data_IF_929388650291
#
_entry.id   IF_929388650291
#
_cell.length_a   1.000
_cell.length_b   1.000
_cell.length_c   1.000
_cell.angle_alpha   90.00
_cell.angle_beta   90.00
_cell.angle_gamma   90.00
#
_symmetry.space_group_name_H-M   'P 1'
#
loop_
_entity.id
_entity.type
_entity.pdbx_description
1 polymer ?
#
# COMPACT_ATOMS: atom_id res chain seq x y z
N UNK A 1 12.55 -30.46 25.17
CA UNK A 1 11.85 -30.12 25.79
C UNK A 1 12.34 -28.37 26.12
N UNK A 2 11.80 -27.25 25.95
CA UNK A 2 11.91 -25.97 26.39
C UNK A 2 11.97 -25.88 27.98
N UNK A 3 12.82 -25.22 28.72
CA UNK A 3 12.91 -25.02 30.25
C UNK A 3 12.75 -23.62 30.26
N UNK A 4 12.08 -23.08 31.32
CA UNK A 4 11.70 -21.87 31.64
C UNK A 4 11.96 -21.72 33.03
N UNK A 5 13.35 -20.70 33.09
CA UNK A 5 13.46 -20.13 34.49
C UNK A 5 13.16 -19.21 34.97
N UNK A 6 13.03 -18.36 35.94
CA UNK A 6 12.28 -17.40 36.65
C UNK A 6 13.99 -16.86 37.56
N UNK A 7 14.54 -15.97 37.00
CA UNK A 7 15.82 -15.10 37.34
C UNK A 7 15.80 -13.95 37.67
N UNK A 8 16.65 -14.09 39.09
CA UNK A 8 16.56 -12.55 39.39
C UNK A 8 17.87 -11.69 39.27
N UNK A 9 17.70 -10.75 38.72
CA UNK A 9 18.79 -9.53 38.77
C UNK A 9 19.03 -8.58 39.55
N UNK A 10 19.62 -7.77 39.87
CA UNK A 10 19.89 -6.56 41.05
C UNK A 10 20.48 -5.44 39.64
N UNK A 11 20.04 -4.44 39.43
CA UNK A 11 20.34 -3.60 38.89
C UNK A 11 21.14 -2.69 39.44
N UNK A 12 21.73 -1.73 39.22
CA UNK A 12 22.51 -0.61 39.57
C UNK A 12 22.26 0.42 40.55
N UNK A 13 20.88 0.34 40.25
CA UNK A 13 20.27 1.49 41.31
C UNK A 13 19.72 0.94 42.51
N UNK A 14 20.22 -0.59 43.03
CA UNK A 14 19.80 -1.38 44.15
C UNK A 14 18.51 -2.55 43.77
N UNK A 15 17.84 -2.11 43.12
CA UNK A 15 16.38 -2.52 42.61
C UNK A 15 16.67 -4.17 41.88
N UNK A 16 15.73 -4.97 42.47
CA UNK A 16 15.81 -6.08 42.08
C UNK A 16 14.37 -6.66 40.86
N UNK A 17 14.57 -6.71 39.66
CA UNK A 17 14.13 -7.34 38.78
C UNK A 17 14.05 -8.68 38.40
N UNK A 18 12.35 -9.17 38.32
CA UNK A 18 12.39 -10.59 37.74
C UNK A 18 12.76 -10.75 36.63
N UNK A 19 13.18 -11.84 35.61
CA UNK A 19 13.08 -12.25 34.17
C UNK A 19 12.64 -13.81 34.16
N UNK A 20 12.40 -14.16 33.01
CA UNK A 20 12.29 -15.63 32.54
C UNK A 20 13.89 -15.70 31.70
N UNK A 21 14.34 -16.96 31.83
CA UNK A 21 15.39 -17.27 31.08
C UNK A 21 14.99 -18.34 30.61
N UNK A 22 14.82 -18.67 29.12
CA UNK A 22 14.72 -19.66 28.52
C UNK A 22 16.01 -20.65 27.74
N UNK A 23 15.92 -22.09 27.93
CA UNK A 23 16.50 -22.83 27.38
C UNK A 23 16.20 -23.92 27.20
N UNK A 24 16.58 -24.15 25.54
CA UNK A 24 16.88 -23.78 24.54
C UNK A 24 16.23 -21.97 24.43
N UNK A 25 17.15 -21.35 23.56
CA UNK A 25 16.70 -20.17 23.50
C UNK A 25 15.78 -19.72 22.45
N UNK A 26 14.48 -19.20 22.73
CA UNK A 26 13.10 -19.24 21.94
C UNK A 26 13.53 -18.28 20.98
N UNK A 27 12.82 -18.22 19.55
CA UNK A 27 12.60 -17.19 18.39
C UNK A 27 11.74 -16.19 18.69
N UNK A 28 11.41 -14.98 18.87
CA UNK A 28 10.49 -13.90 19.08
C UNK A 28 9.60 -13.68 17.23
N UNK A 29 8.49 -14.46 17.42
CA UNK A 29 7.86 -13.95 16.53
C UNK A 29 7.84 -13.06 15.57
N UNK A 30 7.85 -11.89 16.05
CA UNK A 30 7.62 -10.38 15.14
C UNK A 30 9.35 -10.39 14.58
N UNK A 31 10.06 -10.48 15.46
CA UNK A 31 11.71 -10.52 14.94
C UNK A 31 12.50 -11.25 14.43
N UNK A 32 12.12 -12.50 15.09
CA UNK A 32 12.67 -13.94 14.13
C UNK A 32 14.18 -13.59 14.93
N UNK A 33 14.69 -13.13 16.31
CA UNK A 33 15.37 -13.09 16.53
C UNK A 33 15.53 -13.70 18.10
N UNK A 34 16.64 -14.57 18.11
CA UNK A 34 16.73 -15.91 19.41
C UNK A 34 16.71 -14.35 20.62
N UNK A 35 15.92 -14.92 21.49
CA UNK A 35 15.82 -14.84 22.80
C UNK A 35 15.87 -15.40 23.79
N UNK A 36 16.94 -15.22 24.96
CA UNK A 36 17.43 -16.00 25.89
C UNK A 36 16.59 -15.53 27.32
N UNK A 37 16.14 -14.48 27.15
CA UNK A 37 15.52 -13.73 28.30
C UNK A 37 14.61 -12.70 28.24
N UNK A 38 13.58 -12.81 28.90
CA UNK A 38 12.73 -12.06 28.91
C UNK A 38 12.19 -11.07 30.38
N UNK A 39 12.18 -9.56 30.11
CA UNK A 39 12.19 -9.22 31.48
C UNK A 39 10.69 -8.90 31.69
N UNK A 40 10.14 -9.22 33.52
CA UNK A 40 9.18 -9.14 33.27
C UNK A 40 8.34 -7.92 33.91
N UNK A 41 9.26 -7.20 34.09
CA UNK A 41 9.06 -5.47 34.71
C UNK A 41 8.33 -5.70 36.30
N UNK A 42 8.87 -6.82 36.91
CA UNK A 42 8.24 -6.89 38.23
C UNK A 42 9.56 -6.99 38.89
N UNK A 43 9.05 -5.75 39.74
CA UNK A 43 10.00 -5.43 40.67
C UNK A 43 10.24 -5.82 41.95
N UNK A 44 11.21 -6.60 43.14
CA UNK A 44 11.27 -6.78 44.15
C UNK A 44 12.28 -5.91 45.30
N UNK A 45 11.94 -5.97 46.49
CA UNK A 45 12.67 -5.41 47.59
C UNK A 45 14.05 -6.25 47.71
N UNK A 46 15.72 -5.87 47.85
CA UNK A 46 16.45 -6.71 47.72
C UNK A 46 16.41 -7.29 49.28
N UNK A 47 16.48 -6.74 50.14
CA UNK A 47 16.68 -7.10 51.41
C UNK A 47 15.10 -6.50 52.25
N UNK A 48 13.77 -7.49 52.64
CA UNK A 48 12.60 -7.48 52.65
C UNK A 48 12.52 -7.24 54.00
N UNK A 49 12.65 -6.11 54.91
CA UNK A 49 12.70 -5.77 56.28
C UNK A 49 11.39 -6.01 57.03
N UNK A 50 10.29 -5.41 56.57
CA UNK A 50 8.79 -4.88 57.07
C UNK A 50 8.17 -6.02 56.43
N UNK A 51 7.26 -6.39 56.90
CA UNK A 51 5.96 -7.51 56.42
C UNK A 51 5.11 -6.67 55.35
N UNK A 52 5.12 -6.12 55.19
CA UNK A 52 4.75 -5.74 53.66
C UNK A 52 5.64 -5.65 52.42
N UNK A 53 7.02 -5.54 53.18
CA UNK A 53 8.03 -5.77 51.69
C UNK A 53 8.23 -7.51 51.55
N UNK A 54 7.92 -8.07 52.42
CA UNK A 54 7.77 -9.46 52.37
C UNK A 54 6.94 -10.10 51.47
N UNK A 55 5.94 -9.79 52.11
CA UNK A 55 4.56 -9.55 51.32
C UNK A 55 4.32 -9.54 49.71
N UNK A 56 4.72 -7.79 49.74
CA UNK A 56 5.23 -7.65 48.57
C UNK A 56 5.99 -8.60 47.33
N UNK A 57 7.10 -8.98 47.76
CA UNK A 57 8.09 -9.61 47.38
C UNK A 57 7.39 -11.23 46.60
N UNK A 58 6.83 -11.78 47.55
CA UNK A 58 6.12 -13.00 47.56
C UNK A 58 4.62 -12.83 46.69
N UNK A 59 4.06 -11.63 46.25
CA UNK A 59 3.57 -11.18 44.90
C UNK A 59 3.85 -11.48 43.89
N UNK A 60 5.11 -10.96 43.59
CA UNK A 60 5.63 -10.54 42.94
C UNK A 60 6.21 -12.03 42.45
N UNK A 61 6.82 -12.64 43.12
CA UNK A 61 7.01 -14.29 42.85
C UNK A 61 5.83 -14.95 42.27
N UNK A 62 4.79 -15.07 43.07
CA UNK A 62 3.69 -15.88 42.57
C UNK A 62 3.33 -15.13 40.97
N UNK A 63 3.21 -13.84 40.67
CA UNK A 63 2.99 -13.41 39.48
C UNK A 63 4.34 -13.72 38.72
N UNK A 64 4.88 -13.75 38.87
CA UNK A 64 6.30 -14.38 37.86
C UNK A 64 5.98 -15.89 37.53
N UNK A 65 5.64 -17.00 38.47
CA UNK A 65 5.35 -18.20 37.89
C UNK A 65 3.82 -18.30 37.53
N UNK A 66 2.86 -17.61 37.54
CA UNK A 66 1.86 -17.40 36.73
C UNK A 66 2.08 -16.86 35.24
N UNK A 67 3.03 -16.33 34.97
CA UNK A 67 3.46 -15.51 33.89
C UNK A 67 4.05 -16.94 33.09
N UNK A 68 4.94 -17.08 34.06
CA UNK A 68 5.99 -18.63 33.63
C UNK A 68 5.18 -19.98 32.51
N UNK A 69 4.53 -19.75 33.56
CA UNK A 69 3.19 -21.19 33.15
C UNK A 69 2.56 -20.99 32.12
N UNK A 70 1.82 -19.32 32.14
CA UNK A 70 1.27 -19.08 30.58
C UNK A 70 2.31 -19.18 29.67
N UNK A 71 3.74 -19.11 29.81
CA UNK A 71 4.46 -19.16 28.40
C UNK A 71 5.42 -20.23 28.33
N UNK A 72 4.71 -21.20 29.20
CA UNK A 72 5.64 -22.65 29.29
C UNK A 72 3.98 -23.16 28.11
N UNK A 73 2.87 -23.22 28.70
CA UNK A 73 1.43 -23.29 27.53
C UNK A 73 1.67 -23.31 26.75
N UNK A 74 2.08 -21.87 26.03
CA UNK A 74 2.40 -21.26 25.03
C UNK A 74 3.37 -21.91 24.05
N UNK A 75 4.47 -22.29 24.64
CA UNK A 75 5.75 -23.32 24.08
C UNK A 75 5.09 -24.71 23.70
N UNK A 76 4.51 -24.96 24.94
CA UNK A 76 4.30 -26.39 24.73
C UNK A 76 2.79 -26.40 23.40
N UNK A 77 2.22 -25.59 23.30
CA UNK A 77 1.13 -25.45 22.49
C UNK A 77 1.69 -25.39 20.84
N UNK A 78 2.86 -24.35 20.66
CA UNK A 78 3.80 -24.91 19.74
C UNK A 78 4.28 -25.46 19.32
N UNK A 79 5.03 -26.61 20.15
CA UNK A 79 5.61 -27.75 19.98
C UNK A 79 4.29 -28.76 19.76
N UNK A 80 3.09 -28.67 20.64
CA UNK A 80 2.32 -29.75 20.15
C UNK A 80 0.85 -29.50 19.06
N UNK A 81 1.10 -28.40 18.89
CA UNK A 81 -0.69 -28.19 18.17
C UNK A 81 -1.71 -27.94 18.75
N UNK A 82 -1.29 -27.80 20.37
CA UNK A 82 -2.31 -27.42 21.51
C UNK A 82 -2.67 -25.48 21.23
N UNK A 83 -3.59 -25.44 20.13
CA UNK A 83 -4.21 -24.12 19.79
C UNK A 83 -5.56 -24.82 21.02
N UNK A 84 -5.69 -23.48 21.74
CA UNK A 84 -6.98 -23.60 22.21
C UNK A 84 -8.05 -24.09 21.79
N UNK A 85 -9.17 -25.34 22.20
CA UNK A 85 -10.03 -25.73 21.31
C UNK A 85 -10.86 -24.70 20.95
N UNK A 86 -11.56 -24.09 21.96
CA UNK A 86 -11.99 -22.82 21.84
C UNK A 86 -11.82 -21.78 20.74
N UNK A 87 -11.10 -21.54 20.36
CA UNK A 87 -10.16 -20.71 19.19
C UNK A 87 -10.38 -21.44 17.78
N UNK A 88 -10.63 -22.78 18.16
CA UNK A 88 -10.78 -23.53 16.60
C UNK A 88 -11.82 -23.39 16.16
N UNK A 89 -12.44 -23.22 17.11
CA UNK A 89 -14.26 -23.46 16.69
C UNK A 89 -14.75 -21.70 16.52
N UNK A 90 -13.91 -20.65 16.69
CA UNK A 90 -14.49 -19.47 16.47
C UNK A 90 -14.51 -19.24 15.04
N UNK A 91 -15.33 -18.64 14.64
CA UNK A 91 -15.66 -17.92 13.28
C UNK A 91 -14.54 -16.40 12.85
N UNK A 92 -14.01 -17.34 12.14
CA UNK A 92 -13.18 -16.87 11.09
C UNK A 92 -12.98 -15.44 10.31
N UNK A 93 -14.79 -15.44 10.06
CA UNK A 93 -14.91 -14.43 9.12
C UNK A 93 -15.47 -13.41 10.08
N UNK A 94 -16.39 -13.76 10.88
CA UNK A 94 -16.25 -12.57 12.32
C UNK A 94 -14.92 -11.72 12.49
N UNK A 95 -13.94 -12.68 12.83
CA UNK A 95 -12.42 -12.07 13.13
C UNK A 95 -12.08 -11.49 11.69
N UNK A 96 -12.38 -11.90 10.54
CA UNK A 96 -11.75 -11.18 9.20
C UNK A 96 -12.32 -9.73 9.10
N UNK A 97 -14.21 -9.37 9.64
CA UNK A 97 -14.86 -8.72 10.11
C UNK A 97 -14.18 -7.39 10.65
N UNK A 98 -13.84 -7.96 11.87
CA UNK A 98 -12.87 -7.05 12.80
C UNK A 98 -11.75 -6.38 12.14
N UNK A 99 -11.00 -7.49 11.50
CA UNK A 99 -9.45 -6.51 10.82
C UNK A 99 -9.81 -5.47 9.82
N UNK A 100 -11.29 -6.17 8.93
CA UNK A 100 -11.42 -4.89 7.79
C UNK A 100 -12.00 -3.77 8.17
N UNK A 101 -12.97 -4.06 9.72
CA UNK A 101 -13.03 -2.13 9.98
C UNK A 101 -11.66 -1.39 10.73
N UNK A 102 -10.62 -2.50 11.26
CA UNK A 102 -9.54 -1.29 11.51
C UNK A 102 -8.90 -0.97 10.19
N UNK A 103 -8.36 -2.06 9.11
CA UNK A 103 -7.77 -1.60 8.14
C UNK A 103 -8.55 -0.87 7.28
N UNK A 104 -9.86 -0.91 7.39
CA UNK A 104 -10.75 0.09 5.87
C UNK A 104 -10.20 -0.15 4.60
N UNK A 105 -10.88 0.44 3.72
CA UNK A 105 -10.41 0.11 1.92
C UNK A 105 -10.99 -1.23 1.67
N UNK A 106 -10.24 -1.97 1.05
CA UNK A 106 -10.62 -2.62 -0.34
C UNK A 106 -10.47 -3.81 0.70
N UNK A 107 -10.16 -4.01 2.32
CA UNK A 107 -10.48 -4.78 2.82
C UNK A 107 -11.87 -5.28 2.94
N UNK A 108 -13.15 -5.14 3.35
CA UNK A 108 -14.32 -5.09 3.42
C UNK A 108 -14.97 -5.73 1.68
N UNK A 109 -14.11 -5.03 0.64
CA UNK A 109 -14.68 -6.21 -0.44
C UNK A 109 -14.26 -7.29 -0.58
N UNK A 110 -12.73 -7.73 0.19
CA UNK A 110 -12.46 -8.55 0.21
C UNK A 110 -12.97 -10.10 0.65
N UNK A 111 -13.52 -9.04 2.20
CA UNK A 111 -14.25 -9.91 3.33
C UNK A 111 -15.55 -10.29 2.49
N UNK A 112 -16.03 -9.76 1.58
CA UNK A 112 -17.57 -10.05 1.01
C UNK A 112 -17.04 -11.20 0.33
N UNK A 113 -16.19 -11.09 -1.02
CA UNK A 113 -15.98 -12.28 -1.80
C UNK A 113 -16.06 -13.65 -0.85
N UNK A 114 -15.19 -13.33 0.30
CA UNK A 114 -14.72 -14.65 1.51
C UNK A 114 -15.99 -15.08 1.96
N UNK A 115 -16.87 -14.13 2.19
CA UNK A 115 -18.09 -14.39 2.93
C UNK A 115 -19.12 -14.72 1.76
N UNK A 116 -19.13 -14.97 1.25
CA UNK A 116 -19.35 -15.17 -0.50
C UNK A 116 -19.75 -16.80 -0.52
N UNK A 117 -17.97 -16.65 -0.56
CA UNK A 117 -17.54 -18.47 -0.84
C UNK A 117 -17.72 -19.48 0.07
N UNK A 118 -18.15 -19.17 1.62
CA UNK A 118 -18.18 -19.83 2.30
C UNK A 118 -19.80 -20.02 3.23
N UNK A 119 -20.45 -19.10 1.85
CA UNK A 119 -21.91 -19.04 2.14
C UNK A 119 -22.39 -18.60 3.73
N UNK A 120 -21.52 -17.50 4.54
CA UNK A 120 -21.67 -16.31 5.60
C UNK A 120 -21.15 -16.83 6.72
N UNK A 121 -20.57 -18.20 7.35
CA UNK A 121 -19.75 -18.98 8.11
C UNK A 121 -18.28 -19.30 7.87
N UNK A 122 -17.00 -19.64 8.71
CA UNK A 122 -16.07 -20.31 8.36
C UNK A 122 -15.53 -20.42 10.05
N UNK A 123 -15.70 -21.54 10.32
CA UNK A 123 -14.56 -21.97 11.43
C UNK A 123 -12.77 -21.85 11.28
N UNK A 124 -12.06 -21.62 12.09
CA UNK A 124 -10.60 -21.29 11.96
C UNK A 124 -10.02 -22.99 11.73
N UNK A 125 -10.48 -23.87 12.49
CA UNK A 125 -10.21 -25.16 11.86
C UNK A 125 -10.67 -25.67 10.96
N UNK A 126 -11.79 -25.10 9.68
CA UNK A 126 -12.16 -25.55 8.48
C UNK A 126 -10.84 -24.13 7.62
N UNK A 127 -10.00 -23.56 7.90
CA UNK A 127 -9.17 -23.16 7.01
C UNK A 127 -7.86 -23.73 6.56
N UNK A 128 -7.89 -24.56 5.63
CA UNK A 128 -7.05 -25.36 5.74
C UNK A 128 -5.90 -24.80 4.21
N UNK A 129 -5.05 -25.54 4.19
CA UNK A 129 -4.58 -25.46 2.72
C UNK A 129 -5.39 -25.55 1.47
N UNK A 130 -6.10 -26.53 1.14
CA UNK A 130 -7.28 -27.08 0.55
C UNK A 130 -8.23 -25.73 0.43
N UNK A 131 -8.65 -25.40 1.58
CA UNK A 131 -9.74 -24.37 1.48
C UNK A 131 -9.56 -23.63 0.55
N UNK A 132 -8.27 -22.72 1.02
CA UNK A 132 -7.36 -21.14 0.54
C UNK A 132 -7.54 -21.62 -0.49
N UNK A 133 -7.05 -22.76 -1.25
CA UNK A 133 -6.78 -23.02 -3.40
C UNK A 133 -8.27 -23.52 -4.27
N UNK A 134 -9.43 -23.83 -3.24
CA UNK A 134 -10.78 -23.55 -3.43
C UNK A 134 -11.11 -22.24 -3.86
N UNK A 135 -10.50 -21.43 -2.49
CA UNK A 135 -11.15 -20.15 -2.61
C UNK A 135 -10.30 -19.44 -3.63
N UNK A 136 -9.07 -19.66 -3.89
CA UNK A 136 -8.32 -19.21 -5.03
C UNK A 136 -8.81 -19.03 -6.38
N UNK A 137 -9.14 -20.21 -6.68
CA UNK A 137 -10.08 -20.62 -7.94
C UNK A 137 -11.53 -20.42 -8.03
N UNK A 138 -11.86 -20.22 -7.09
CA UNK A 138 -13.41 -19.90 -7.16
C UNK A 138 -13.06 -18.02 -6.91
N UNK A 139 -12.32 -17.00 -6.91
CA UNK A 139 -12.72 -15.63 -6.70
C UNK A 139 -11.99 -15.87 -8.07
N UNK A 140 -11.49 -16.40 -8.89
CA UNK A 140 -10.69 -16.27 -10.46
C UNK A 140 -11.70 -15.93 -11.16
N UNK A 141 -12.99 -16.89 -10.70
CA UNK A 141 -14.09 -17.39 -11.86
C UNK A 141 -15.67 -16.77 -11.00
N UNK A 142 -15.16 -15.68 -10.04
CA UNK A 142 -16.21 -14.84 -9.19
C UNK A 142 -17.20 -13.54 -10.23
N UNK A 143 -18.31 -13.66 -10.10
CA UNK A 143 -18.61 -12.21 -10.47
C UNK A 143 -18.24 -10.80 -10.07
N UNK A 144 -18.40 -9.67 -10.50
CA UNK A 144 -17.99 -8.78 -9.62
C UNK A 144 -19.29 -8.02 -9.15
N UNK A 145 -19.21 -8.04 -8.18
CA UNK A 145 -20.17 -7.97 -6.92
C UNK A 145 -20.81 -6.21 -7.37
N UNK A 146 -20.24 -5.37 -8.32
CA UNK A 146 -19.81 -3.57 -8.92
C UNK A 146 -20.76 -3.74 -9.56
N UNK A 147 -20.87 -4.57 -11.13
CA UNK A 147 -21.61 -5.08 -11.56
C UNK A 147 -22.32 -6.12 -12.42
N UNK A 148 -23.20 -6.42 -12.65
CA UNK A 148 -24.21 -7.31 -12.82
C UNK A 148 -23.79 -8.34 -13.92
N UNK A 149 -23.65 -9.23 -13.67
CA UNK A 149 -23.01 -10.42 -14.56
C UNK A 149 -22.06 -10.10 -16.00
N UNK A 150 -20.82 -9.38 -14.79
CA UNK A 150 -19.48 -8.88 -14.94
C UNK A 150 -18.64 -9.95 -14.56
N UNK A 151 -17.72 -10.38 -15.06
CA UNK A 151 -16.63 -11.40 -13.94
C UNK A 151 -15.66 -10.26 -13.29
N UNK A 152 -15.38 -11.10 -12.28
CA UNK A 152 -14.05 -10.25 -11.78
C UNK A 152 -12.92 -10.09 -12.49
N UNK A 153 -12.05 -8.72 -12.49
CA UNK A 153 -10.75 -8.91 -13.36
C UNK A 153 -10.04 -9.37 -12.39
N UNK A 154 -9.52 -10.26 -13.18
CA UNK A 154 -7.99 -11.01 -12.75
C UNK A 154 -7.03 -10.42 -11.58
N UNK A 155 -6.76 -8.86 -11.97
CA UNK A 155 -6.07 -7.90 -10.97
C UNK A 155 -6.82 -7.85 -9.83
N UNK A 156 -8.22 -7.66 -9.79
CA UNK A 156 -8.94 -7.51 -9.08
C UNK A 156 -9.18 -8.45 -7.76
N UNK A 157 -9.08 -9.57 -8.20
CA UNK A 157 -9.02 -11.14 -7.33
C UNK A 157 -8.05 -11.15 -7.07
N UNK A 158 -6.72 -10.72 -7.46
CA UNK A 158 -5.57 -11.07 -7.20
C UNK A 158 -5.45 -10.32 -5.92
N UNK A 159 -5.96 -8.97 -6.05
CA UNK A 159 -5.91 -7.76 -4.86
C UNK A 159 -6.67 -8.15 -3.90
N UNK A 160 -7.86 -8.69 -3.59
CA UNK A 160 -8.89 -9.21 -3.00
C UNK A 160 -8.05 -10.54 -1.92
N UNK A 161 -7.66 -11.72 -3.08
CA UNK A 161 -6.85 -12.99 -2.37
C UNK A 161 -5.47 -12.50 -1.82
N UNK A 162 -4.94 -11.59 -2.12
CA UNK A 162 -3.60 -10.73 -1.03
C UNK A 162 -4.24 -9.99 -0.13
N UNK A 163 -5.48 -9.65 0.14
CA UNK A 163 -5.82 -8.98 1.78
C UNK A 163 -6.13 -10.58 2.51
N UNK A 164 -6.95 -11.55 1.40
CA UNK A 164 -7.44 -12.84 2.48
C UNK A 164 -6.01 -12.93 3.38
N UNK A 165 -5.05 -13.37 2.34
CA UNK A 165 -3.59 -14.04 2.70
C UNK A 165 -2.88 -12.84 4.04
N UNK A 166 -3.42 -11.48 4.21
CA UNK A 166 -2.91 -10.94 4.70
C UNK A 166 -3.47 -11.02 6.26
N UNK A 167 -4.99 -11.34 6.31
CA UNK A 167 -5.81 -11.80 7.35
C UNK A 167 -5.09 -13.16 8.17
N UNK A 168 -4.75 -13.63 7.13
CA UNK A 168 -4.27 -15.55 7.72
C UNK A 168 -2.86 -15.10 8.67
N UNK A 169 -2.30 -14.26 7.51
CA UNK A 169 -0.58 -13.60 8.46
C UNK A 169 -1.29 -13.68 9.70
N UNK A 170 -1.98 -12.41 9.50
CA UNK A 170 -2.27 -11.41 10.98
C UNK A 170 -3.03 -12.94 11.94
N UNK A 171 -3.84 -13.38 11.32
CA UNK A 171 -4.32 -14.91 12.03
C UNK A 171 -3.53 -15.42 13.17
N UNK A 172 -2.44 -15.91 12.25
CA UNK A 172 -1.69 -16.79 12.70
C UNK A 172 -0.30 -16.11 13.57
N UNK A 173 -0.23 -14.94 13.68
CA UNK A 173 0.63 -14.14 14.52
C UNK A 173 -0.27 -13.70 16.01
N UNK A 174 -1.37 -13.71 15.80
CA UNK A 174 -2.20 -13.82 16.92
C UNK A 174 -3.07 -15.06 17.66
N UNK A 175 -2.00 -15.90 16.78
CA UNK A 175 -2.20 -17.29 17.40
C UNK A 175 -3.63 -17.78 17.27
N UNK A 176 -4.38 -17.98 16.13
CA UNK A 176 -5.66 -18.28 16.11
C UNK A 176 -5.27 -19.72 14.80
N UNK A 177 -4.26 -19.17 14.22
CA UNK A 177 -3.94 -20.88 13.59
C UNK A 177 -2.90 -21.18 13.97
N UNK A 178 -2.36 -22.68 14.03
CA UNK A 178 -1.19 -23.53 14.46
C UNK A 178 -0.20 -23.30 13.57
N UNK A 179 -0.14 -23.00 12.31
CA UNK A 179 0.65 -23.00 11.09
C UNK A 179 0.22 -21.83 10.24
N UNK A 180 1.19 -20.82 9.76
CA UNK A 180 0.91 -20.16 8.95
C UNK A 180 0.96 -21.07 7.07
N UNK A 181 -0.62 -20.63 6.84
CA UNK A 181 -1.17 -21.11 5.99
C UNK A 181 -0.35 -20.26 4.31
N UNK A 182 -0.04 -19.00 4.54
CA UNK A 182 0.68 -18.26 3.30
C UNK A 182 2.33 -19.19 2.55
N UNK A 183 2.86 -20.21 3.56
CA UNK A 183 3.86 -20.96 3.44
C UNK A 183 3.37 -22.18 2.13
N UNK A 184 2.50 -22.39 1.94
CA UNK A 184 1.26 -23.68 1.35
C UNK A 184 0.97 -23.37 0.10
N UNK A 185 -0.14 -21.79 0.39
CA UNK A 185 -0.57 -21.35 -0.88
C UNK A 185 0.24 -20.11 -1.34
N UNK A 186 -0.18 -20.32 -2.99
CA UNK A 186 0.27 -19.51 -3.55
C UNK A 186 -0.33 -18.21 -3.98
N UNK A 187 0.26 -17.04 -4.41
CA UNK A 187 -0.45 -16.11 -4.59
C UNK A 187 -1.06 -16.01 -5.95
N UNK A 188 -1.79 -15.30 -6.53
CA UNK A 188 -2.42 -14.84 -7.94
C UNK A 188 -1.93 -13.79 -8.71
N UNK A 189 -1.02 -14.55 -9.82
CA UNK A 189 0.14 -13.65 -10.27
C UNK A 189 -1.03 -12.89 -11.43
N UNK A 190 -0.88 -11.34 -11.08
CA UNK A 190 -1.56 -10.58 -11.82
C UNK A 190 -0.87 -10.13 -13.09
N UNK A 191 -1.87 -9.54 -14.24
CA UNK A 191 -1.81 -9.18 -15.46
C UNK A 191 -0.80 -8.25 -15.63
N UNK A 192 -0.55 -8.05 -16.25
CA UNK A 192 0.44 -6.11 -17.05
C UNK A 192 -0.66 -6.04 -17.82
N UNK A 193 -1.30 -4.70 -17.41
CA UNK A 193 -2.35 -3.92 -18.11
C UNK A 193 -1.42 -3.07 -19.09
N UNK A 194 -1.80 -2.83 -20.16
CA UNK A 194 -1.50 -1.39 -21.00
C UNK A 194 -2.25 -0.65 -20.64
N UNK A 195 -1.26 0.36 -20.21
CA UNK A 195 -2.32 2.29 -19.50
C UNK A 195 -2.35 2.88 -20.89
N UNK A 196 -3.74 3.14 -20.82
CA UNK A 196 -3.27 4.17 -22.22
C UNK A 196 -2.82 5.86 -22.33
N UNK A 197 -2.46 6.36 -23.32
CA UNK A 197 -2.05 7.77 -22.86
C UNK A 197 -1.99 8.11 -23.98
N UNK A 198 -1.93 9.51 -24.51
CA UNK A 198 -2.27 10.28 -25.72
C UNK A 198 -1.04 10.24 -25.97
N UNK A 199 -1.13 10.84 -27.56
CA UNK A 199 0.37 10.84 -27.85
C UNK A 199 0.17 12.46 -28.54
N UNK A 200 1.12 12.98 -28.58
CA UNK A 200 1.63 14.23 -28.52
C UNK A 200 0.51 15.25 -29.82
N UNK A 201 0.42 14.17 -30.51
CA UNK A 201 -0.64 14.96 -31.60
C UNK A 201 -2.34 14.93 -30.97
N UNK A 202 -2.29 13.65 -30.86
CA UNK A 202 -3.61 13.41 -29.98
C UNK A 202 -4.12 14.44 -28.54
N UNK A 203 -2.71 14.69 -28.18
CA UNK A 203 -3.04 15.83 -27.16
C UNK A 203 -2.93 16.94 -27.63
N UNK A 204 -2.17 17.65 -28.69
CA UNK A 204 -2.79 19.45 -29.31
C UNK A 204 -3.80 18.91 -30.11
N UNK A 205 -4.51 17.93 -30.82
CA UNK A 205 -5.93 17.83 -30.84
C UNK A 205 -7.20 18.04 -29.91
N UNK A 206 -6.46 17.14 -29.21
CA UNK A 206 -7.63 17.22 -27.47
C UNK A 206 -7.46 18.87 -27.28
N UNK A 207 -6.50 19.17 -26.88
CA UNK A 207 -6.62 20.61 -26.28
C UNK A 207 -7.09 21.87 -27.45
N UNK A 208 -7.54 21.70 -28.81
CA UNK A 208 -7.92 22.29 -30.03
C UNK A 208 -9.52 22.29 -29.58
N UNK A 209 -10.09 20.88 -29.11
CA UNK A 209 -11.31 20.24 -29.63
C UNK A 209 -12.28 21.18 -28.41
N UNK A 210 -13.44 21.78 -28.21
CA UNK A 210 -14.53 22.45 -27.93
C UNK A 210 -14.70 21.97 -26.44
N UNK A 211 -14.64 21.81 -24.91
CA UNK A 211 -15.09 21.04 -24.18
C UNK A 211 -16.43 22.40 -23.56
N UNK A 212 -17.30 21.68 -23.42
CA UNK A 212 -18.46 22.24 -22.67
C UNK A 212 -18.20 22.74 -20.65
N UNK A 213 -17.49 21.53 -20.85
CA UNK A 213 -16.72 22.23 -19.01
C UNK A 213 -15.20 23.02 -19.26
N UNK A 214 -15.70 23.86 -19.13
CA UNK A 214 -14.16 25.00 -19.16
C UNK A 214 -12.80 24.36 -18.63
N UNK A 215 -13.60 24.16 -16.57
CA UNK A 215 -12.92 23.72 -15.39
C UNK A 215 -12.54 22.29 -15.90
N UNK A 216 -13.16 21.91 -16.36
CA UNK A 216 -12.57 20.16 -16.89
C UNK A 216 -11.44 19.97 -17.63
N UNK A 217 -11.67 20.84 -19.07
CA UNK A 217 -10.62 21.43 -19.96
C UNK A 217 -9.00 21.46 -19.53
N UNK A 218 -9.24 22.82 -18.66
CA UNK A 218 -8.40 23.40 -18.18
C UNK A 218 -7.29 22.48 -16.97
N UNK A 219 -8.39 21.59 -16.37
CA UNK A 219 -7.90 20.62 -15.33
C UNK A 219 -7.38 19.09 -15.78
N UNK A 220 -7.84 18.85 -17.20
CA UNK A 220 -7.32 17.82 -17.95
C UNK A 220 -6.08 18.09 -18.52
N UNK A 221 -5.56 19.55 -19.00
CA UNK A 221 -4.13 19.45 -19.55
C UNK A 221 -3.77 20.20 -18.52
N UNK A 222 -4.22 20.62 -17.76
CA UNK A 222 -2.71 20.98 -16.67
C UNK A 222 -2.11 19.85 -15.84
N UNK A 223 -3.01 18.27 -15.92
CA UNK A 223 -2.71 17.13 -15.56
C UNK A 223 -1.59 16.49 -16.64
N UNK A 224 -2.10 17.09 -18.00
CA UNK A 224 -1.17 16.58 -18.98
C UNK A 224 0.45 17.55 -18.89
N UNK A 225 0.34 18.12 -18.14
CA UNK A 225 2.00 19.40 -18.62
C UNK A 225 2.58 18.94 -17.03
N UNK A 226 1.95 18.48 -16.12
CA UNK A 226 2.18 18.46 -14.61
C UNK A 226 2.39 16.95 -14.21
N UNK A 227 1.79 16.48 -14.54
CA UNK A 227 1.85 14.67 -14.04
C UNK A 227 0.92 14.41 -12.76
N UNK A 228 0.16 15.72 -12.23
CA UNK A 228 -0.70 16.01 -10.78
C UNK A 228 -1.49 14.84 -10.73
N UNK A 229 -1.91 13.89 -9.80
CA UNK A 229 -3.32 13.19 -9.68
C UNK A 229 -4.62 13.96 -9.20
N UNK A 230 -5.63 13.53 -9.83
CA UNK A 230 -6.55 14.49 -9.82
C UNK A 230 -7.15 14.70 -8.60
N UNK A 231 -6.75 14.38 -7.39
CA UNK A 231 -7.18 14.19 -5.64
C UNK A 231 -6.44 16.04 -5.70
N UNK A 232 -4.70 15.88 -6.26
CA UNK A 232 -4.13 16.81 -5.84
C UNK A 232 -4.67 18.13 -6.47
N UNK A 233 -4.85 17.91 -7.62
CA UNK A 233 -5.52 18.89 -8.73
C UNK A 233 -7.05 19.87 -8.41
N UNK A 234 -7.26 18.36 -7.43
CA UNK A 234 -8.66 18.96 -7.04
C UNK A 234 -8.69 20.11 -5.54
N UNK A 235 -7.38 19.73 -4.93
CA UNK A 235 -7.06 20.32 -4.02
C UNK A 235 -6.18 22.00 -3.86
N UNK A 236 -5.74 22.14 -5.35
CA UNK A 236 -4.75 22.77 -5.36
C UNK A 236 -5.07 24.17 -5.19
N UNK A 237 -4.12 25.01 -4.62
CA UNK A 237 -4.80 26.65 -4.44
C UNK A 237 -3.68 27.12 -4.76
N UNK A 238 -4.44 28.59 -4.91
CA UNK A 238 -2.98 29.32 -5.56
C UNK A 238 -1.95 29.69 -4.22
N UNK A 239 -2.12 29.69 -3.50
CA UNK A 239 -1.31 29.75 -2.32
C UNK A 239 0.19 28.62 -2.53
N UNK A 240 -0.43 27.49 -3.16
CA UNK A 240 0.46 26.75 -3.49
C UNK A 240 1.47 26.93 -4.49
N UNK A 241 0.99 27.80 -5.63
CA UNK A 241 1.79 28.55 -6.62
C UNK A 241 2.97 29.41 -6.27
N UNK A 242 4.21 29.34 -5.71
CA UNK A 242 5.28 30.14 -5.93
C UNK A 242 6.27 30.28 -6.85
N UNK A 243 6.37 31.20 -6.56
CA UNK A 243 7.11 32.00 -7.84
C UNK A 243 8.75 31.64 -7.56
N UNK A 244 9.60 30.86 -8.15
CA UNK A 244 10.71 30.24 -7.93
C UNK A 244 12.07 31.83 -8.27
N UNK A 245 12.95 31.97 -7.51
CA UNK A 245 14.45 33.00 -7.97
C UNK A 245 13.92 32.90 -9.50
N UNK A 246 14.06 32.12 -10.12
CA UNK A 246 14.34 32.01 -11.84
C UNK A 246 13.22 32.11 -12.76
N UNK A 247 12.35 32.72 -11.99
CA UNK A 247 11.30 33.40 -12.43
C UNK A 247 9.87 32.20 -12.73
N UNK A 248 10.22 30.76 -12.93
CA UNK A 248 9.26 29.94 -12.88
C UNK A 248 7.87 29.52 -12.02
N UNK A 249 7.31 29.18 -11.94
CA UNK A 249 6.29 28.35 -10.70
C UNK A 249 6.44 27.26 -10.26
N UNK A 250 6.71 26.86 -9.01
CA UNK A 250 6.68 25.82 -8.59
C UNK A 250 5.63 25.35 -7.50
N UNK A 251 5.08 24.28 -7.91
CA UNK A 251 3.67 23.76 -6.94
C UNK A 251 4.45 23.43 -5.40
N UNK A 252 4.51 23.71 -4.43
CA UNK A 252 4.69 23.82 -3.18
C UNK A 252 3.41 23.22 -2.47
N UNK A 253 3.24 21.87 -2.47
CA UNK A 253 2.02 21.54 -1.88
C UNK A 253 1.98 19.52 -1.10
N UNK A 254 1.90 19.73 0.03
CA UNK A 254 1.33 18.01 0.71
C UNK A 254 0.55 17.39 -0.57
N UNK A 255 1.60 16.11 -0.96
CA UNK A 255 0.37 15.22 -1.82
C UNK A 255 -0.56 14.83 -1.31
N UNK A 256 -1.49 14.38 -1.23
CA UNK A 256 -2.90 13.96 -0.62
C UNK A 256 -2.72 12.44 -0.58
N UNK A 257 -1.77 11.39 -1.49
CA UNK A 257 -2.05 10.27 -1.22
C UNK A 257 -0.70 9.83 -0.61
N UNK A 258 0.12 10.46 -0.73
CA UNK A 258 1.67 9.98 -0.01
C UNK A 258 2.28 10.96 1.00
N UNK A 259 1.36 12.08 1.33
CA UNK A 259 1.64 12.91 2.52
C UNK A 259 3.25 13.46 2.33
N UNK A 260 3.68 13.23 0.98
CA UNK A 260 4.90 13.62 0.73
C UNK A 260 4.67 15.56 0.61
N UNK A 261 5.59 16.09 0.40
CA UNK A 261 5.84 17.99 -0.31
C UNK A 261 6.37 17.81 -1.08
N UNK A 262 5.36 18.00 -2.21
CA UNK A 262 5.75 18.16 -3.45
C UNK A 262 5.97 19.66 -3.97
N UNK A 263 7.76 19.95 -4.51
CA UNK A 263 8.36 20.92 -4.93
C UNK A 263 8.71 21.08 -6.26
N UNK A 264 7.48 21.26 -7.36
CA UNK A 264 7.53 20.41 -9.03
C UNK A 264 7.45 22.18 -9.37
N UNK A 265 8.21 22.50 -10.12
CA UNK A 265 8.40 23.43 -11.31
C UNK A 265 7.19 22.97 -11.88
N UNK A 266 6.52 23.95 -12.87
CA UNK A 266 5.62 24.11 -13.96
C UNK A 266 5.90 24.89 -15.01
N UNK A 267 5.54 24.59 -16.56
CA UNK A 267 6.16 25.18 -17.39
C UNK A 267 4.77 26.51 -17.18
N UNK A 268 5.33 27.47 -18.02
CA UNK A 268 4.31 28.93 -18.23
C UNK A 268 2.71 28.05 -19.07
N UNK A 269 3.62 27.42 -20.05
CA UNK A 269 1.35 26.95 -20.33
C UNK A 269 0.98 26.46 -19.10
N UNK A 270 1.47 25.64 -18.38
CA UNK A 270 0.53 24.98 -17.44
C UNK A 270 -0.07 25.80 -16.59
N UNK A 271 0.92 26.71 -16.15
CA UNK A 271 0.17 27.95 -15.33
C UNK A 271 -0.84 28.65 -16.22
N UNK A 272 -0.32 28.77 -17.35
CA UNK A 272 -1.78 29.53 -18.31
C UNK A 272 -3.21 28.91 -17.90
N UNK A 273 -3.02 27.86 -17.62
CA UNK A 273 -4.43 26.98 -17.85
C UNK A 273 -4.89 26.51 -16.26
N UNK A 274 -3.95 27.16 -15.29
CA UNK A 274 -4.60 28.07 -13.71
C UNK A 274 -5.82 29.17 -14.17
N UNK A 275 -5.25 30.19 -15.11
CA UNK A 275 -6.08 31.06 -15.06
C UNK A 275 -5.37 32.35 -14.35
N UNK A 276 -6.85 33.44 -14.52
CA UNK A 276 -6.10 34.38 -13.40
C UNK A 276 -5.93 34.09 -12.08
N UNK A 277 -4.99 34.96 -11.70
CA UNK A 277 -4.75 34.96 -10.38
C UNK A 277 -6.07 35.07 -8.79
N UNK A 278 -6.16 34.40 -8.09
CA UNK A 278 -7.22 34.22 -7.57
C UNK A 278 -6.99 33.71 -5.97
N UNK A 279 -7.55 33.56 -5.04
CA UNK A 279 -7.62 32.83 -3.41
C UNK A 279 -8.21 31.67 -3.80
N UNK A 280 -7.64 30.72 -3.33
CA UNK A 280 -8.02 29.36 -2.66
C UNK A 280 -8.19 28.72 -3.98
N UNK A 281 -9.00 27.25 -4.35
CA UNK A 281 -8.85 26.64 -5.16
C UNK A 281 -8.91 26.79 -6.42
N UNK A 282 -7.88 26.27 -7.45
CA UNK A 282 -7.65 26.73 -8.67
C UNK A 282 -9.03 26.08 -9.61
N UNK A 283 -8.93 24.80 -9.21
CA UNK A 283 -9.93 24.30 -10.02
C UNK A 283 -11.20 23.85 -9.57
N UNK A 284 -11.73 25.17 -8.93
CA UNK A 284 -12.90 25.25 -8.37
C UNK A 284 -14.23 24.70 -9.12
N UNK A 285 -15.25 23.83 -8.85
CA UNK A 285 -15.78 23.26 -9.82
C UNK A 285 -15.89 22.04 -10.07
N UNK A 286 -14.42 21.40 -10.11
CA UNK A 286 -14.46 20.62 -10.85
C UNK A 286 -15.05 18.90 -9.98
N UNK A 287 -15.79 18.52 -10.97
CA UNK A 287 -16.81 17.68 -10.03
C UNK A 287 -17.04 16.23 -10.43
N UNK A 288 -16.88 15.15 -9.29
CA UNK A 288 -16.42 13.68 -9.83
C UNK A 288 -17.07 12.92 -11.10
N UNK A 289 -18.95 14.30 -11.47
CA UNK A 289 -19.84 13.42 -12.56
C UNK A 289 -19.15 13.66 -13.41
N UNK A 290 -18.36 14.97 -13.95
CA UNK A 290 -17.41 15.50 -15.44
C UNK A 290 -16.09 14.60 -15.97
N UNK A 291 -16.03 13.62 -14.83
CA UNK A 291 -14.74 12.44 -14.76
C UNK A 291 -15.27 11.00 -15.60
N UNK A 292 -16.96 11.13 -15.42
CA UNK A 292 -17.75 9.82 -15.90
C UNK A 292 -19.01 10.31 -17.24
N UNK A 293 -19.05 11.22 -17.13
CA UNK A 293 -19.83 12.37 -18.76
C UNK A 293 -19.38 12.71 -19.23
N UNK A 294 -18.21 14.23 -18.99
CA UNK A 294 -18.08 14.94 -20.10
C UNK A 294 -17.06 14.79 -20.64
N UNK A 295 -15.92 14.18 -19.79
CA UNK A 295 -14.31 13.45 -20.43
C UNK A 295 -14.67 12.52 -21.74
N UNK A 296 -15.44 11.74 -21.11
CA UNK A 296 -15.94 10.82 -22.52
C UNK A 296 -16.34 11.11 -23.35
N UNK A 297 -17.07 12.77 -23.44
CA UNK A 297 -17.58 13.24 -24.38
C UNK A 297 -16.91 13.75 -25.40
N UNK A 298 -15.75 14.53 -24.49
CA UNK A 298 -15.14 15.73 -24.97
C UNK A 298 -13.48 14.65 -25.50
N UNK A 299 -13.38 13.28 -25.24
CA UNK A 299 -12.45 12.81 -25.81
C UNK A 299 -12.86 12.28 -27.19
N UNK A 300 -14.24 12.12 -27.55
CA UNK A 300 -14.99 11.22 -28.47
C UNK A 300 -15.16 12.78 -29.51
N UNK A 301 -15.32 13.55 -29.64
CA UNK A 301 -15.30 14.70 -29.87
C UNK A 301 -13.95 15.25 -30.23
N UNK A 302 -12.55 15.08 -29.78
CA UNK A 302 -11.47 14.90 -30.41
C UNK A 302 -11.04 13.79 -31.90
N UNK A 303 -12.46 13.04 -31.64
CA UNK A 303 -11.48 11.63 -32.62
C UNK A 303 -10.99 10.86 -31.97
N UNK A 304 -10.58 10.84 -30.73
CA UNK A 304 -9.62 9.72 -29.74
C UNK A 304 -11.04 8.38 -29.79
N UNK A 305 -10.32 7.44 -30.20
CA UNK A 305 -10.41 6.43 -29.80
C UNK A 305 -10.12 5.46 -28.91
N UNK A 306 -9.23 5.79 -27.69
CA UNK A 306 -8.69 5.62 -26.62
C UNK A 306 -9.63 5.64 -26.05
N UNK A 307 -9.68 4.22 -24.49
CA UNK A 307 -10.55 4.77 -23.30
C UNK A 307 -9.56 5.42 -22.76
N UNK A 308 -9.62 6.93 -22.50
CA UNK A 308 -8.68 8.19 -21.76
C UNK A 308 -9.66 8.06 -20.28
N UNK A 309 -9.28 7.89 -19.34
CA UNK A 309 -9.88 8.76 -17.89
C UNK A 309 -8.70 9.32 -17.15
N UNK A 310 -9.35 10.54 -16.60
CA UNK A 310 -8.21 11.33 -16.23
C UNK A 310 -7.22 11.02 -15.49
N UNK A 311 -7.20 9.48 -15.39
CA UNK A 311 -5.64 9.28 -14.40
C UNK A 311 -4.46 8.78 -15.93
N UNK A 312 -5.33 8.69 -17.52
CA UNK A 312 -4.43 9.12 -18.32
C UNK A 312 -3.76 9.89 -18.77
N UNK A 313 -4.32 11.42 -17.98
CA UNK A 313 -3.50 12.60 -18.32
C UNK A 313 -2.21 12.22 -17.92
N UNK A 314 -1.68 12.13 -16.36
CA UNK A 314 -0.78 11.60 -15.83
C UNK A 314 0.31 10.46 -16.46
N UNK A 315 -0.81 9.64 -17.14
CA UNK A 315 0.36 8.32 -17.87
C UNK A 315 1.21 9.30 -19.07
N UNK A 316 0.09 9.81 -19.71
CA UNK A 316 0.86 10.88 -20.72
C UNK A 316 1.96 11.70 -20.58
N UNK A 317 1.30 12.36 -19.56
CA UNK A 317 2.86 13.56 -18.96
C UNK A 317 4.43 12.28 -18.86
N UNK A 318 4.12 11.37 -18.38
CA UNK A 318 4.83 10.37 -17.59
C UNK A 318 5.48 10.09 -19.25
N UNK A 319 4.39 9.42 -19.85
CA UNK A 319 5.28 9.10 -21.08
C UNK A 319 5.88 9.91 -22.78
N UNK A 320 4.90 11.15 -22.30
CA UNK A 320 5.91 11.89 -23.50
C UNK A 320 7.28 12.90 -22.66
N UNK A 321 7.41 13.19 -21.29
CA UNK A 321 9.06 13.33 -20.67
C UNK A 321 9.95 12.67 -21.12
N UNK A 322 9.07 11.33 -21.24
CA UNK A 322 10.75 10.12 -21.08
C UNK A 322 10.68 9.95 -23.50
N UNK A 323 9.71 10.07 -23.76
CA UNK A 323 9.96 9.96 -25.09
C UNK A 323 10.65 11.45 -25.31
N UNK A 324 10.28 12.67 -24.54
CA UNK A 324 11.30 13.80 -24.97
C UNK A 324 12.65 13.85 -24.34
N UNK A 325 13.04 12.78 -23.85
CA UNK A 325 14.43 12.80 -23.46
C UNK A 325 14.58 12.41 -21.91
N UNK A 326 13.69 13.11 -21.33
CA UNK A 326 13.86 13.19 -19.64
C UNK A 326 14.43 11.85 -18.85
N UNK A 327 15.19 11.65 -18.01
CA UNK A 327 15.38 10.59 -17.01
C UNK A 327 14.56 10.20 -16.92
N UNK A 328 14.60 8.67 -16.52
CA UNK A 328 13.23 8.22 -15.54
C UNK A 328 13.17 8.63 -14.34
N UNK A 329 14.60 8.98 -13.74
CA UNK A 329 14.50 9.20 -11.98
C UNK A 329 14.10 10.62 -11.71
N UNK A 330 14.30 11.40 -12.82
CA UNK A 330 13.50 12.74 -12.76
C UNK A 330 12.15 12.64 -13.10
N UNK A 331 11.89 12.02 -14.18
CA UNK A 331 10.23 12.25 -14.54
C UNK A 331 9.43 11.63 -12.81
N UNK A 332 10.36 10.06 -12.29
CA UNK A 332 9.93 9.70 -11.25
C UNK A 332 9.66 10.90 -9.88
N UNK A 333 10.22 11.85 -9.72
CA UNK A 333 10.72 12.71 -9.02
C UNK A 333 9.81 13.54 -9.10
N UNK A 334 9.57 13.69 -10.27
CA UNK A 334 8.28 14.83 -11.17
C UNK A 334 7.08 14.34 -10.72
N UNK A 335 6.67 13.13 -10.54
CA UNK A 335 5.28 12.16 -10.73
C UNK A 335 5.30 11.86 -8.83
N UNK A 336 6.06 12.16 -8.28
CA UNK A 336 6.00 12.01 -6.94
C UNK A 336 6.00 10.60 -6.65
N UNK A 337 6.50 9.77 -7.00
CA UNK A 337 6.79 8.37 -6.84
C UNK A 337 7.20 7.80 -5.74
N UNK A 338 7.36 7.24 -4.67
CA UNK A 338 7.85 6.58 -3.44
C UNK A 338 8.93 5.37 -4.76
N UNK A 339 8.67 4.94 -5.15
CA UNK A 339 9.21 4.03 -6.24
C UNK A 339 9.29 4.37 -7.35
N UNK A 340 10.90 4.03 -7.97
CA UNK A 340 11.27 4.34 -9.02
C UNK A 340 10.63 3.39 -10.08
N UNK A 341 10.76 1.88 -9.83
CA UNK A 341 9.52 0.91 -10.36
C UNK A 341 8.33 1.47 -11.30
N UNK A 342 7.86 2.30 -10.68
CA UNK A 342 6.42 2.75 -10.62
C UNK A 342 6.49 3.48 -11.66
N UNK A 343 7.49 4.08 -12.29
CA UNK A 343 7.81 5.06 -13.79
C UNK A 343 8.34 3.87 -14.60
N UNK A 344 9.01 2.94 -14.49
CA UNK A 344 9.70 1.81 -15.27
C UNK A 344 8.74 1.40 -16.99
N UNK A 345 7.60 1.63 -16.09
CA UNK A 345 6.04 1.01 -17.25
C UNK A 345 5.98 2.18 -18.09
N UNK A 346 6.70 3.35 -18.17
CA UNK A 346 6.40 4.08 -19.50
C UNK A 346 8.00 3.78 -20.04
N UNK A 347 8.61 3.48 -19.78
CA UNK A 347 10.13 3.74 -20.45
C UNK A 347 9.81 2.71 -21.34
N UNK A 348 9.12 1.13 -20.59
CA UNK A 348 8.78 0.38 -21.69
C UNK A 348 7.74 0.51 -22.52
N UNK A 349 6.77 1.57 -23.24
CA UNK A 349 6.23 1.77 -23.57
C UNK A 349 6.89 2.92 -25.17
N UNK A 350 8.19 3.15 -24.76
CA UNK A 350 9.22 4.07 -25.94
C UNK A 350 10.14 3.40 -26.06
N UNK A 351 9.45 2.65 -27.54
CA UNK A 351 10.23 1.54 -28.00
C UNK A 351 11.61 2.38 -29.01
N UNK A 352 11.18 3.51 -29.09
CA UNK A 352 11.84 3.92 -30.54
C UNK A 352 13.42 4.48 -29.81
N UNK A 353 13.10 5.12 -28.79
CA UNK A 353 14.28 5.40 -28.06
C UNK A 353 15.71 4.22 -28.11
N UNK A 354 15.18 2.94 -28.08
CA UNK A 354 16.25 2.02 -28.19
C UNK A 354 16.99 1.75 -29.54
N UNK A 355 16.61 2.02 -30.48
CA UNK A 355 17.17 2.97 -31.53
C UNK A 355 18.22 3.52 -31.29
N UNK A 356 17.62 4.94 -31.27
CA UNK A 356 18.12 6.18 -30.72
C UNK A 356 19.60 5.73 -30.08
N UNK A 357 19.42 4.74 -29.07
CA UNK A 357 20.53 4.94 -27.76
C UNK A 357 21.80 4.23 -28.69
N UNK A 358 21.62 3.49 -29.97
CA UNK A 358 22.66 2.46 -30.65
C UNK A 358 23.44 3.57 -31.15
N UNK A 359 22.40 4.20 -31.67
CA UNK A 359 23.36 5.27 -32.68
C UNK A 359 24.03 6.11 -31.64
N UNK A 360 24.21 6.36 -30.64
CA UNK A 360 24.88 7.19 -29.61
C UNK A 360 26.49 7.39 -29.34
N UNK A 361 26.69 5.94 -29.48
CA UNK A 361 28.18 4.81 -29.32
C UNK A 361 28.64 4.75 -30.77
N UNK A 362 29.52 6.00 -31.11
CA UNK A 362 29.86 5.44 -32.66
C UNK A 362 31.47 5.66 -32.47
N UNK A 363 32.23 4.64 -32.73
CA UNK A 363 33.65 4.81 -32.83
C UNK A 363 34.16 5.40 -34.21
N UNK A 364 33.34 5.65 -34.91
CA UNK A 364 33.74 6.62 -36.12
C UNK A 364 33.62 7.85 -35.74
N UNK A 365 34.85 9.27 -35.86
CA UNK A 365 34.83 10.28 -35.93
C UNK A 365 33.71 10.80 -36.77
N UNK A 366 32.92 11.46 -35.81
CA UNK A 366 31.52 12.32 -36.99
C UNK A 366 32.67 13.53 -36.86
N UNK A 367 33.23 14.05 -38.23
CA UNK A 367 33.60 15.00 -38.48
C UNK A 367 32.91 16.08 -38.94
N UNK A 368 32.81 17.24 -37.88
CA UNK A 368 32.43 17.51 -38.04
C UNK A 368 32.29 19.11 -38.92
N UNK A 369 30.98 19.01 -40.10
CA UNK A 369 31.39 19.47 -40.71
C UNK A 369 30.81 20.71 -40.48
N UNK A 370 31.63 22.08 -40.87
CA UNK A 370 31.56 23.05 -40.12
C UNK A 370 30.24 23.67 -41.21
#
# INVERSE_FOLDING_TARGET
>A
MNSIYIRKRTMRSGRVYLYLQYYPPIRNPRTNKAIRWEALKLEMFPNPKTTFEREHNKSMIEMAEIIKSKRMMLLAGESYGFIDKTRKREDAIHYFEQVSKQKGGKWGAALLHFKEFMGGTCRFEELTEELCEKYKEWILNSENNNKEGAKLKRNSAAAYFSLFRAMLKIAYREHWLTKNLNDFITPIKTVKVSKPYLTLEELRTLADTPCENDVLKRASLFSCLTGLRISDIKTLRWEDLIKNQYGCYTIHKTIVKTGEIADNPISNEARSYCGRRKKGIIFKGLKREMLYNDLPKWISDAGITKHITFHCFRHTYATLQIAAGSDIYTVSKMLNHSNVQTTQIYAELVGEKKVETISRISLKDKTIKK
#
